data_IF_715309344305
#
_entry.id   IF_715309344305
#
_cell.length_a   1.000
_cell.length_b   1.000
_cell.length_c   1.000
_cell.angle_alpha   90.00
_cell.angle_beta   90.00
_cell.angle_gamma   90.00
#
_symmetry.space_group_name_H-M   'P 1'
#
loop_
_entity.id
_entity.type
_entity.pdbx_description
1 polymer ?
#
# COMPACT_ATOMS: atom_id res chain seq x y z
N UNK A 1 39.67 -35.36 13.80
CA UNK A 1 41.59 -35.51 13.83
C UNK A 1 41.83 -34.60 12.76
N UNK A 2 42.96 -33.52 12.35
CA UNK A 2 44.08 -33.03 12.04
C UNK A 2 43.95 -33.61 10.36
N UNK A 3 44.42 -32.44 9.56
CA UNK A 3 45.39 -31.77 8.93
C UNK A 3 45.46 -32.73 7.06
N UNK A 4 45.16 -31.89 6.26
CA UNK A 4 45.40 -31.24 5.42
C UNK A 4 47.38 -31.71 5.13
N UNK A 5 47.90 -31.11 3.99
CA UNK A 5 47.91 -31.17 2.34
C UNK A 5 48.86 -31.56 1.59
N UNK A 6 48.95 -31.51 0.40
CA UNK A 6 50.37 -30.42 -0.51
C UNK A 6 50.24 -31.45 -2.01
N UNK A 7 49.90 -30.76 -2.85
CA UNK A 7 50.59 -29.56 -3.36
C UNK A 7 51.91 -30.12 -4.63
N UNK A 8 51.70 -29.41 -6.03
CA UNK A 8 52.59 -29.37 -6.68
C UNK A 8 53.13 -30.09 -8.16
N UNK A 9 53.31 -29.63 -9.41
CA UNK A 9 53.74 -29.09 -10.87
C UNK A 9 54.84 -30.97 -11.19
N UNK A 10 54.52 -30.95 -12.11
CA UNK A 10 54.87 -30.12 -13.36
C UNK A 10 55.34 -30.88 -14.86
N UNK A 11 55.29 -30.88 -16.04
CA UNK A 11 56.75 -30.60 -16.98
C UNK A 11 55.76 -30.62 -18.34
N UNK A 12 56.42 -29.31 -18.83
CA UNK A 12 56.98 -29.45 -20.40
C UNK A 12 56.29 -29.31 -21.46
N UNK A 13 56.64 -28.66 -22.80
CA UNK A 13 57.28 -27.48 -22.84
C UNK A 13 57.20 -27.13 -24.70
N UNK A 14 57.62 -25.76 -24.36
CA UNK A 14 58.36 -25.51 -26.02
C UNK A 14 57.48 -25.83 -27.28
N UNK A 15 57.94 -24.61 -28.60
CA UNK A 15 58.27 -23.16 -28.46
C UNK A 15 57.76 -23.09 -29.94
N UNK A 16 57.53 -22.14 -30.63
CA UNK A 16 58.08 -21.27 -32.05
C UNK A 16 56.88 -20.50 -32.19
N UNK A 17 57.33 -19.04 -32.21
CA UNK A 17 56.68 -17.74 -32.96
C UNK A 17 57.58 -17.63 -34.34
N UNK A 18 57.65 -16.55 -34.95
CA UNK A 18 56.58 -16.32 -35.68
C UNK A 18 56.20 -15.81 -36.91
N UNK A 19 55.06 -15.00 -37.46
CA UNK A 19 55.12 -14.48 -38.78
C UNK A 19 54.06 -12.98 -38.67
N UNK A 20 54.27 -11.90 -38.76
CA UNK A 20 53.90 -10.69 -38.79
C UNK A 20 53.52 -10.12 -40.27
N UNK A 21 52.30 -10.08 -40.26
CA UNK A 21 51.93 -8.99 -41.43
C UNK A 21 50.76 -8.06 -41.25
N UNK A 22 50.77 -6.89 -41.31
CA UNK A 22 50.29 -5.51 -41.06
C UNK A 22 49.24 -5.50 -42.08
N UNK A 23 48.09 -5.18 -41.86
CA UNK A 23 47.32 -3.98 -42.88
C UNK A 23 46.62 -3.25 -42.10
N UNK A 24 46.89 -1.93 -41.68
CA UNK A 24 45.85 -0.69 -41.71
C UNK A 24 44.86 -0.69 -42.69
N UNK A 25 43.86 -0.47 -42.16
CA UNK A 25 42.45 0.83 -42.88
C UNK A 25 41.67 1.03 -41.73
N UNK A 26 41.16 2.53 -41.49
CA UNK A 26 40.69 3.00 -40.73
C UNK A 26 39.12 3.69 -41.10
N UNK A 27 38.80 3.92 -40.28
CA UNK A 27 37.04 4.46 -40.57
C UNK A 27 35.73 3.60 -39.91
N UNK A 28 35.17 3.99 -39.92
CA UNK A 28 34.38 4.95 -38.55
C UNK A 28 33.42 4.14 -37.77
N UNK A 29 33.18 5.10 -36.12
CA UNK A 29 31.93 4.88 -35.47
C UNK A 29 30.53 3.78 -36.02
N UNK A 30 30.93 3.45 -34.33
CA UNK A 30 29.57 3.30 -33.52
C UNK A 30 29.59 2.95 -32.75
N UNK A 31 30.23 3.02 -31.43
CA UNK A 31 30.83 2.71 -30.18
C UNK A 31 29.18 3.06 -29.02
N UNK A 32 28.05 2.12 -29.59
CA UNK A 32 27.02 2.23 -28.16
C UNK A 32 27.43 1.80 -26.68
N UNK A 33 27.68 3.56 -25.61
CA UNK A 33 28.31 3.70 -24.51
C UNK A 33 26.68 2.80 -24.00
N UNK A 34 26.91 1.63 -23.61
CA UNK A 34 25.92 1.11 -22.79
C UNK A 34 26.36 1.57 -21.15
N UNK A 35 26.21 2.79 -20.70
CA UNK A 35 26.16 3.15 -19.34
C UNK A 35 24.85 2.23 -18.94
N UNK A 36 25.63 1.07 -18.67
CA UNK A 36 25.33 0.91 -17.62
C UNK A 36 25.58 1.82 -15.79
N UNK A 37 24.48 1.96 -15.26
CA UNK A 37 24.09 2.68 -14.77
C UNK A 37 24.63 2.00 -13.11
N UNK A 38 25.49 1.83 -12.78
CA UNK A 38 25.71 1.06 -11.67
C UNK A 38 24.46 1.89 -10.08
N UNK A 39 24.07 1.60 -9.75
CA UNK A 39 22.99 1.89 -8.77
C UNK A 39 23.96 1.34 -7.71
N UNK A 40 24.96 2.32 -7.16
CA UNK A 40 25.45 2.18 -6.02
C UNK A 40 24.49 2.11 -4.69
N UNK A 41 23.70 0.85 -4.13
CA UNK A 41 22.98 0.70 -2.98
C UNK A 41 24.23 1.40 -1.72
N UNK A 42 24.26 2.70 -1.69
CA UNK A 42 24.50 3.46 -0.90
C UNK A 42 23.30 3.50 0.60
N UNK A 43 23.75 2.35 1.29
CA UNK A 43 23.04 2.14 2.77
C UNK A 43 22.84 3.57 3.04
N UNK A 44 21.91 3.78 3.12
CA UNK A 44 20.99 5.13 3.12
C UNK A 44 21.01 5.88 4.93
N UNK A 45 21.68 6.08 5.52
CA UNK A 45 22.02 6.43 6.82
C UNK A 45 20.64 7.25 7.11
N UNK A 46 19.53 7.10 8.33
CA UNK A 46 18.56 8.35 7.94
C UNK A 46 19.52 9.89 8.26
N UNK A 47 18.86 10.66 7.82
CA UNK A 47 19.17 12.05 8.08
C UNK A 47 18.57 12.49 9.62
N UNK A 48 19.32 12.67 10.84
CA UNK A 48 18.80 13.40 12.03
C UNK A 48 18.94 14.85 12.22
N UNK A 49 19.72 15.30 11.60
CA UNK A 49 20.03 16.42 11.80
C UNK A 49 18.64 17.38 11.23
N UNK A 50 18.49 18.16 11.59
CA UNK A 50 16.61 19.07 11.37
C UNK A 50 17.48 20.45 10.60
N UNK A 51 18.42 20.70 10.83
CA UNK A 51 19.43 21.77 9.70
C UNK A 51 20.02 21.19 8.13
N UNK A 52 19.86 20.00 8.25
CA UNK A 52 19.88 19.38 6.86
C UNK A 52 18.39 19.43 6.22
N UNK A 53 17.70 19.72 6.41
CA UNK A 53 15.57 20.04 5.87
C UNK A 53 15.85 21.70 5.74
N UNK A 54 15.46 21.82 4.69
CA UNK A 54 14.36 22.82 4.19
C UNK A 54 13.31 23.01 4.34
N UNK A 55 12.15 23.03 5.42
CA UNK A 55 10.75 23.18 5.87
C UNK A 55 10.39 24.06 4.72
N UNK A 56 9.39 23.81 3.90
CA UNK A 56 8.33 24.72 2.84
C UNK A 56 7.09 24.37 3.08
N UNK A 57 6.30 24.51 2.15
CA UNK A 57 4.58 24.92 2.72
C UNK A 57 4.07 24.16 3.82
N UNK A 58 2.89 24.24 4.07
CA UNK A 58 1.73 23.43 4.65
C UNK A 58 1.29 23.03 3.48
N UNK A 59 0.79 21.71 3.60
CA UNK A 59 0.07 21.00 2.48
C UNK A 59 -1.23 20.93 2.93
N UNK A 60 -1.40 19.99 4.36
CA UNK A 60 -2.79 19.73 4.68
C UNK A 60 -2.32 19.41 6.12
N UNK A 61 -3.41 18.69 6.80
CA UNK A 61 -3.40 18.04 7.78
C UNK A 61 -4.64 16.83 7.95
N UNK A 62 -4.24 15.88 8.58
CA UNK A 62 -5.46 14.77 8.80
C UNK A 62 -4.96 14.31 10.09
N UNK A 63 -6.10 13.33 10.69
CA UNK A 63 -6.35 13.30 12.01
C UNK A 63 -6.13 11.58 11.18
N UNK A 64 -5.68 10.63 12.10
CA UNK A 64 -5.69 9.15 12.32
C UNK A 64 -7.47 8.72 11.80
N UNK A 65 -7.50 8.66 10.48
CA UNK A 65 -8.98 7.74 10.50
C UNK A 65 -9.04 6.44 10.10
N UNK A 66 -8.99 5.36 10.85
CA UNK A 66 -9.06 3.83 11.16
C UNK A 66 -10.48 3.77 10.13
N UNK A 67 -10.01 3.48 8.60
CA UNK A 67 -11.29 3.10 7.17
C UNK A 67 -12.23 2.30 8.19
N UNK A 68 -12.07 1.55 8.89
CA UNK A 68 -13.11 0.23 9.64
C UNK A 68 -13.34 1.32 11.11
N UNK A 69 -13.36 2.58 11.16
CA UNK A 69 -14.02 3.14 12.55
C UNK A 69 -15.36 3.88 12.08
N UNK A 70 -16.50 2.76 11.95
CA UNK A 70 -17.84 3.10 12.32
C UNK A 70 -18.41 2.13 13.19
N UNK A 71 -18.84 3.21 14.14
CA UNK A 71 -19.80 3.39 15.14
C UNK A 71 -21.46 2.96 14.63
N UNK A 72 -21.92 2.46 14.30
CA UNK A 72 -23.70 2.35 14.00
C UNK A 72 -24.25 3.33 14.46
N UNK A 73 -24.99 3.94 14.03
CA UNK A 73 -26.08 5.18 14.39
C UNK A 73 -27.53 4.91 14.96
N UNK A 74 -27.55 5.03 16.56
CA UNK A 74 -28.56 4.46 17.26
C UNK A 74 -29.56 5.82 16.53
N UNK A 75 -30.84 4.74 16.22
CA UNK A 75 -31.86 5.82 16.07
C UNK A 75 -32.96 4.73 17.08
N UNK A 76 -33.30 5.90 18.01
CA UNK A 76 -34.31 5.31 19.14
C UNK A 76 -36.34 5.69 18.77
N UNK A 77 -36.52 4.62 19.25
CA UNK A 77 -38.01 5.43 19.81
C UNK A 77 -38.28 4.29 20.28
N UNK A 78 -37.94 3.94 21.88
CA UNK A 78 -38.94 3.32 22.70
C UNK A 78 -38.97 2.25 23.41
N UNK A 79 -38.50 1.52 24.38
CA UNK A 79 -39.03 0.73 25.46
C UNK A 79 -39.17 -0.65 25.17
N UNK A 80 -37.97 -1.23 26.21
CA UNK A 80 -38.45 -2.28 27.50
C UNK A 80 -37.44 -2.92 27.04
N UNK A 81 -35.75 -3.11 28.06
CA UNK A 81 -35.27 -3.88 28.94
C UNK A 81 -35.16 -4.76 28.19
N UNK A 82 -33.38 -4.70 27.10
CA UNK A 82 -32.62 -5.85 26.90
C UNK A 82 -30.98 -5.70 27.65
N UNK A 83 -30.71 -6.85 27.89
CA UNK A 83 -29.34 -7.33 28.30
C UNK A 83 -28.44 -6.92 27.55
N UNK A 84 -27.47 -5.66 27.65
CA UNK A 84 -26.10 -4.75 27.10
C UNK A 84 -25.01 -5.98 27.48
N UNK A 85 -25.13 -7.23 25.94
CA UNK A 85 -24.14 -7.52 25.97
C UNK A 85 -24.49 -8.65 24.43
N UNK A 86 -23.40 -8.20 23.35
CA UNK A 86 -23.51 -8.85 22.53
C UNK A 86 -24.38 -8.44 20.94
N UNK A 87 -24.26 -7.10 20.30
CA UNK A 87 -24.43 -6.70 18.70
C UNK A 87 -23.70 -5.79 18.42
N UNK A 88 -22.38 -5.89 17.64
CA UNK A 88 -22.23 -4.70 16.54
C UNK A 88 -20.67 -4.26 17.19
N UNK A 89 -19.81 -4.57 17.46
CA UNK A 89 -18.86 -4.02 17.60
C UNK A 89 -17.35 -4.33 16.23
N UNK A 90 -17.46 -3.52 15.57
CA UNK A 90 -16.70 -2.89 14.53
C UNK A 90 -15.67 -2.29 14.78
N UNK A 91 -14.50 -2.82 14.92
CA UNK A 91 -13.03 -2.56 14.68
C UNK A 91 -12.87 -1.11 14.88
N UNK A 92 -12.77 -0.92 16.22
CA UNK A 92 -11.79 0.40 16.61
C UNK A 92 -10.35 -0.37 16.86
N UNK A 93 -9.24 0.57 16.13
CA UNK A 93 -7.57 0.59 16.71
C UNK A 93 -7.95 1.61 18.15
N UNK A 94 -7.33 1.53 18.96
CA UNK A 94 -7.46 1.96 20.89
C UNK A 94 -7.12 3.33 20.63
N UNK A 95 -6.30 3.77 19.34
CA UNK A 95 -6.78 4.99 19.06
C UNK A 95 -7.86 5.88 18.49
N UNK A 96 -8.84 6.52 19.41
CA UNK A 96 -10.17 7.05 18.74
C UNK A 96 -9.54 8.20 17.77
N UNK A 97 -10.69 8.06 16.80
CA UNK A 97 -10.46 8.70 15.47
C UNK A 97 -10.73 10.28 15.88
N UNK A 98 -9.28 11.04 15.58
CA UNK A 98 -8.83 12.74 15.61
C UNK A 98 -8.26 12.90 16.85
N UNK A 99 -7.67 11.83 17.55
CA UNK A 99 -7.17 12.00 18.45
C UNK A 99 -5.56 12.76 18.32
N UNK A 100 -5.02 12.50 17.21
CA UNK A 100 -3.58 12.82 16.77
C UNK A 100 -4.08 13.73 15.54
N UNK A 101 -3.69 14.77 15.21
CA UNK A 101 -3.83 15.46 13.99
C UNK A 101 -1.81 15.16 13.61
N UNK A 102 -2.21 14.63 12.51
CA UNK A 102 -1.17 14.86 11.46
C UNK A 102 -0.89 16.09 11.06
N UNK A 103 0.26 17.14 10.26
CA UNK A 103 0.05 18.04 9.95
C UNK A 103 1.44 17.46 8.54
N UNK A 104 1.06 17.59 7.29
CA UNK A 104 1.92 17.73 6.39
C UNK A 104 2.57 19.24 5.90
N UNK A 105 4.09 19.13 5.88
CA UNK A 105 4.84 20.26 4.65
C UNK A 105 5.34 19.77 4.22
N UNK A 106 5.64 20.15 3.08
CA UNK A 106 6.43 20.21 1.72
C UNK A 106 7.98 20.66 2.46
N UNK A 107 9.03 19.99 1.72
CA UNK A 107 10.40 20.80 1.66
C UNK A 107 11.87 19.98 0.62
N UNK A 108 12.63 20.13 0.78
CA UNK A 108 13.96 19.56 0.77
C UNK A 108 14.69 18.95 1.41
N UNK A 109 15.84 18.30 1.52
CA UNK A 109 16.97 18.14 1.66
C UNK A 109 18.34 19.38 1.22
N UNK A 110 18.36 20.44 2.37
CA UNK A 110 19.69 21.06 1.96
C UNK A 110 20.76 20.74 2.09
N UNK A 111 21.40 19.97 2.72
CA UNK A 111 22.97 19.21 2.66
C UNK A 111 23.01 17.84 2.26
N UNK A 112 24.52 17.32 2.56
CA UNK A 112 25.07 15.93 2.08
C UNK A 112 24.53 15.49 0.77
N UNK A 113 25.06 14.57 0.19
CA UNK A 113 24.58 13.62 -0.69
C UNK A 113 23.26 13.53 -1.32
N UNK A 114 22.38 13.57 -0.50
CA UNK A 114 20.90 13.70 -1.02
C UNK A 114 20.05 15.58 -1.02
N UNK A 115 21.10 16.04 -1.19
CA UNK A 115 20.79 17.65 -1.10
C UNK A 115 19.95 18.03 -2.48
N UNK A 116 18.60 18.35 -2.35
CA UNK A 116 17.90 18.92 -3.59
C UNK A 116 16.87 18.13 -3.65
N UNK A 117 17.08 17.09 -2.76
CA UNK A 117 15.79 15.71 -2.74
C UNK A 117 14.74 16.13 -2.06
N UNK A 118 13.47 16.56 -2.84
CA UNK A 118 11.89 17.02 -2.37
C UNK A 118 11.33 15.71 -1.43
N UNK A 119 11.36 15.91 -0.19
CA UNK A 119 10.52 15.66 0.63
C UNK A 119 9.31 16.21 0.90
N UNK A 120 8.28 15.19 1.44
CA UNK A 120 6.99 15.34 2.22
C UNK A 120 7.59 15.17 3.82
N UNK A 121 6.88 16.43 4.72
CA UNK A 121 7.15 16.27 6.57
C UNK A 121 6.09 15.60 6.48
N UNK A 122 5.94 14.29 7.02
CA UNK A 122 4.77 14.20 8.52
C UNK A 122 5.34 14.58 9.69
N UNK A 123 4.37 15.11 10.46
CA UNK A 123 4.53 15.98 11.80
C UNK A 123 3.99 15.29 12.67
N UNK A 124 4.40 14.53 13.42
CA UNK A 124 3.37 14.45 14.70
C UNK A 124 3.45 15.60 15.78
N UNK A 125 2.23 15.73 16.67
CA UNK A 125 2.17 16.40 17.49
C UNK A 125 3.08 16.28 18.82
N UNK A 126 3.69 16.55 19.29
CA UNK A 126 4.55 16.51 20.90
C UNK A 126 3.31 16.00 21.92
N UNK A 127 3.84 14.94 22.90
CA UNK A 127 3.19 14.75 24.00
C UNK A 127 2.23 15.87 24.82
N UNK A 128 2.42 17.17 24.83
CA UNK A 128 1.75 17.84 25.39
C UNK A 128 0.38 17.86 24.48
N UNK A 129 0.04 18.29 22.81
CA UNK A 129 -0.69 17.90 22.34
C UNK A 129 -1.27 17.18 21.77
N UNK A 130 -0.70 15.91 21.50
CA UNK A 130 -1.06 14.53 20.71
C UNK A 130 -0.86 13.46 21.88
N UNK A 131 -0.51 13.52 23.41
CA UNK A 131 -0.84 12.61 24.14
C UNK A 131 0.81 11.94 23.94
N UNK A 132 0.51 10.73 24.74
CA UNK A 132 1.60 9.25 25.35
C UNK A 132 1.64 8.56 23.13
N UNK A 133 -0.06 8.47 22.51
CA UNK A 133 -0.21 8.06 21.46
C UNK A 133 0.83 8.58 20.16
N UNK A 134 0.71 9.74 19.91
CA UNK A 134 1.07 10.52 19.22
C UNK A 134 2.89 10.47 18.62
N UNK A 135 3.88 9.98 20.13
CA UNK A 135 4.73 9.65 20.55
C UNK A 135 5.20 8.25 19.61
N UNK A 136 4.32 7.37 20.07
CA UNK A 136 4.20 5.85 19.61
C UNK A 136 4.22 5.60 18.53
N UNK A 137 3.31 6.49 17.79
CA UNK A 137 3.14 6.63 16.31
C UNK A 137 4.26 7.11 15.62
N UNK A 138 4.94 7.78 16.04
CA UNK A 138 5.59 8.53 15.49
C UNK A 138 7.48 7.13 15.45
N UNK A 139 7.35 7.26 16.49
CA UNK A 139 8.22 6.14 16.59
C UNK A 139 8.00 4.63 15.93
N UNK A 140 6.99 4.01 16.31
CA UNK A 140 6.61 3.12 15.40
C UNK A 140 6.21 2.83 13.87
N UNK A 141 6.30 4.38 13.20
CA UNK A 141 6.12 4.53 11.14
C UNK A 141 7.95 4.74 11.28
N UNK A 142 8.72 5.46 12.06
CA UNK A 142 10.03 5.46 12.17
C UNK A 142 10.51 4.16 11.72
N UNK A 143 10.38 3.17 12.87
CA UNK A 143 10.57 2.29 13.19
C UNK A 143 10.85 1.04 12.28
N UNK A 144 9.38 1.23 11.50
CA UNK A 144 8.99 0.25 10.55
C UNK A 144 9.44 0.76 9.38
N UNK A 145 9.59 2.19 8.81
CA UNK A 145 10.52 2.44 7.67
C UNK A 145 11.98 1.54 7.43
N UNK A 146 12.52 2.47 8.86
CA UNK A 146 13.80 2.22 9.24
C UNK A 146 14.17 0.64 9.02
N UNK A 147 13.19 0.23 9.41
CA UNK A 147 13.66 -1.96 9.46
C UNK A 147 13.50 -2.45 7.75
N UNK A 148 12.22 -2.15 7.30
CA UNK A 148 12.30 -1.74 5.92
C UNK A 148 12.75 -1.99 4.88
N UNK A 149 13.56 -0.93 5.12
CA UNK A 149 14.56 -0.54 4.11
C UNK A 149 15.90 -0.75 4.41
N UNK A 150 16.57 -1.44 5.28
CA UNK A 150 17.67 -2.11 5.77
C UNK A 150 17.87 -3.60 5.36
N UNK A 151 16.74 -4.15 4.92
CA UNK A 151 16.80 -5.80 4.06
C UNK A 151 17.50 -5.75 3.04
N UNK A 152 18.70 -6.63 3.26
CA UNK A 152 19.44 -7.40 2.54
C UNK A 152 18.89 -7.72 1.13
N UNK A 153 17.49 -7.61 0.74
CA UNK A 153 16.92 -7.73 -0.52
C UNK A 153 16.54 -6.74 -1.09
N UNK A 154 17.22 -5.70 -0.89
CA UNK A 154 17.35 -3.78 -0.99
C UNK A 154 16.18 -3.71 -0.62
N UNK A 155 15.61 -2.41 -1.53
CA UNK A 155 14.36 -1.42 -0.66
C UNK A 155 13.23 -1.60 -1.95
N UNK A 156 12.03 -2.04 -1.24
CA UNK A 156 10.72 -2.00 -2.35
C UNK A 156 10.68 -0.53 -2.70
N UNK A 157 10.57 -0.76 -4.34
CA UNK A 157 10.20 0.24 -4.94
C UNK A 157 8.51 0.89 -4.78
N UNK A 158 7.60 -0.47 -3.98
CA UNK A 158 6.14 -0.10 -3.68
C UNK A 158 6.00 0.09 -2.12
N UNK A 159 6.93 0.88 -1.64
CA UNK A 159 6.95 1.25 -0.06
C UNK A 159 7.53 2.93 -0.40
N UNK A 160 6.79 3.69 0.29
CA UNK A 160 7.58 5.07 0.02
C UNK A 160 8.49 5.05 0.97
N UNK A 161 9.37 6.41 0.70
CA UNK A 161 11.55 6.08 1.31
C UNK A 161 11.02 6.96 2.31
N UNK A 162 11.62 6.67 3.94
CA UNK A 162 11.88 7.44 4.85
C UNK A 162 13.37 7.64 4.43
N UNK A 163 13.70 9.31 4.81
CA UNK A 163 14.97 9.81 4.17
C UNK A 163 15.61 9.87 5.63
N UNK A 164 14.80 10.34 6.42
CA UNK A 164 14.72 10.99 7.62
C UNK A 164 13.85 11.02 9.08
N UNK A 165 14.56 11.60 10.27
CA UNK A 165 13.45 11.90 11.03
C UNK A 165 14.29 13.02 12.25
N UNK A 166 13.55 14.18 12.94
CA UNK A 166 14.10 14.57 14.14
C UNK A 166 13.50 15.08 14.93
N UNK A 167 13.50 15.48 16.51
CA UNK A 167 12.67 15.76 17.12
C UNK A 167 13.10 17.31 17.45
N UNK A 168 11.74 18.75 17.12
CA UNK A 168 12.00 19.76 17.96
C UNK A 168 11.80 19.87 19.23
N UNK A 169 12.42 21.12 19.52
CA UNK A 169 12.30 21.59 20.95
C UNK A 169 11.30 21.60 21.36
N UNK A 170 9.69 21.62 21.03
CA UNK A 170 8.52 21.51 21.42
C UNK A 170 8.36 19.80 21.86
N UNK A 171 9.10 19.39 21.37
CA UNK A 171 8.76 17.36 21.12
C UNK A 171 8.05 17.46 19.90
N UNK A 172 7.54 17.87 19.17
CA UNK A 172 7.39 17.68 17.56
C UNK A 172 8.63 16.30 17.44
N UNK A 173 7.44 15.42 16.61
CA UNK A 173 8.12 14.44 15.79
C UNK A 173 7.91 14.47 14.11
N UNK A 174 9.05 14.88 13.69
CA UNK A 174 9.30 15.48 12.33
C UNK A 174 9.68 14.04 11.57
N UNK A 175 9.08 13.41 10.25
CA UNK A 175 9.26 12.42 9.59
C UNK A 175 9.51 12.44 8.34
N UNK A 176 10.61 12.79 7.32
CA UNK A 176 10.96 13.00 6.20
C UNK A 176 10.93 12.51 5.39
N UNK A 177 10.11 11.95 4.59
CA UNK A 177 9.48 11.14 3.01
C UNK A 177 9.81 11.77 2.07
N UNK A 178 10.55 11.11 0.87
CA UNK A 178 10.90 11.20 -0.14
C UNK A 178 9.57 11.47 -0.90
N UNK A 179 9.39 12.29 -1.82
CA UNK A 179 8.01 13.21 -2.46
C UNK A 179 8.20 12.46 -3.37
N UNK A 180 7.43 11.13 -3.54
CA UNK A 180 7.66 10.20 -4.81
C UNK A 180 6.07 10.17 -5.61
N UNK A 181 5.51 10.86 -4.96
CA UNK A 181 4.01 11.62 -5.70
C UNK A 181 3.19 12.27 -4.88
N UNK A 182 2.20 13.03 -4.85
CA UNK A 182 1.24 14.09 -4.77
C UNK A 182 0.12 13.87 -4.87
N UNK A 183 -0.57 12.49 -5.27
CA UNK A 183 -2.03 11.63 -5.38
C UNK A 183 -1.61 11.03 -4.44
N UNK A 184 -2.66 10.62 -4.44
CA UNK A 184 -3.43 9.36 -3.37
C UNK A 184 -4.27 8.93 -4.22
N UNK A 185 -4.29 7.05 -3.55
CA UNK A 185 -5.40 6.10 -4.51
C UNK A 185 -7.31 7.18 -4.34
N UNK A 186 -6.98 7.48 -3.34
CA UNK A 186 -8.40 8.22 -2.87
C UNK A 186 -8.34 9.45 -3.92
N UNK A 187 -7.33 10.43 -4.24
CA UNK A 187 -8.28 11.28 -5.01
C UNK A 187 -8.03 10.63 -6.71
N UNK A 188 -7.49 9.79 -6.97
CA UNK A 188 -7.27 9.14 -8.43
C UNK A 188 -8.91 8.57 -7.80
N UNK A 189 -9.75 7.84 -7.49
CA UNK A 189 -10.59 6.98 -7.70
C UNK A 189 -12.21 8.73 -7.12
N UNK A 190 -11.97 9.87 -6.74
CA UNK A 190 -12.49 10.96 -6.71
C UNK A 190 -12.41 11.74 -8.29
N UNK A 191 -11.07 11.67 -8.37
CA UNK A 191 -11.32 12.77 -9.90
C UNK A 191 -12.25 11.50 -11.23
N UNK A 192 -11.91 9.89 -11.04
CA UNK A 192 -12.50 9.53 -12.29
C UNK A 192 -13.74 9.15 -11.64
N UNK A 193 -14.32 9.26 -10.64
CA UNK A 193 -15.99 9.27 -10.20
C UNK A 193 -16.48 10.47 -10.36
N UNK A 194 -15.89 11.73 -10.23
CA UNK A 194 -16.46 13.42 -10.95
C UNK A 194 -16.25 13.04 -12.28
N UNK A 195 -15.69 12.63 -13.48
CA UNK A 195 -15.17 11.84 -14.68
C UNK A 195 -16.49 11.38 -15.12
N UNK A 196 -16.92 10.19 -14.48
CA UNK A 196 -17.92 9.45 -15.05
C UNK A 196 -19.04 10.11 -15.04
N UNK A 197 -19.42 11.11 -13.66
CA UNK A 197 -20.15 11.87 -13.34
C UNK A 197 -20.76 12.81 -14.54
N UNK A 198 -19.35 13.47 -14.95
CA UNK A 198 -19.46 14.87 -15.98
C UNK A 198 -20.17 13.94 -17.43
N UNK A 199 -19.34 13.03 -17.83
CA UNK A 199 -19.55 12.25 -18.85
C UNK A 199 -21.09 11.72 -19.03
N UNK A 200 -21.65 11.25 -17.73
CA UNK A 200 -23.07 10.81 -18.04
C UNK A 200 -23.56 12.01 -18.01
N UNK A 201 -23.70 13.41 -17.49
CA UNK A 201 -24.41 14.40 -17.46
C UNK A 201 -24.52 15.73 -18.72
N UNK A 202 -23.17 15.13 -19.82
CA UNK A 202 -23.46 15.44 -21.13
C UNK A 202 -24.41 14.87 -22.10
N UNK A 203 -24.91 14.03 -21.62
CA UNK A 203 -25.86 13.15 -22.62
C UNK A 203 -25.15 12.32 -23.61
N UNK A 204 -26.03 11.79 -24.47
CA UNK A 204 -25.52 11.22 -25.50
C UNK A 204 -24.99 12.14 -26.48
N UNK A 205 -24.73 13.57 -26.32
CA UNK A 205 -24.63 14.35 -27.23
C UNK A 205 -23.01 14.68 -27.52
N UNK A 206 -21.96 13.38 -26.73
CA UNK A 206 -20.29 13.17 -26.63
C UNK A 206 -20.65 11.72 -27.10
N UNK A 207 -21.45 10.93 -27.22
CA UNK A 207 -21.38 8.95 -26.99
C UNK A 207 -21.18 8.95 -28.40
N UNK A 208 -20.78 9.35 -29.19
CA UNK A 208 -20.85 9.15 -30.77
C UNK A 208 -19.94 8.09 -30.99
N UNK A 209 -19.15 8.34 -29.80
CA UNK A 209 -17.63 7.76 -30.52
C UNK A 209 -17.52 5.96 -29.70
N UNK A 210 -18.38 5.30 -29.52
CA UNK A 210 -17.91 3.80 -28.86
C UNK A 210 -16.48 3.59 -28.57
N UNK A 211 -15.37 3.63 -30.22
CA UNK A 211 -14.21 3.07 -29.24
C UNK A 211 -13.45 4.10 -28.49
N UNK A 212 -13.74 5.00 -28.07
CA UNK A 212 -13.16 5.98 -27.11
C UNK A 212 -13.60 5.70 -26.04
N UNK A 213 -15.20 5.59 -25.79
CA UNK A 213 -15.55 4.80 -24.43
C UNK A 213 -14.65 3.79 -24.10
N UNK A 214 -14.74 2.66 -25.05
CA UNK A 214 -14.16 1.27 -24.78
C UNK A 214 -12.52 1.77 -24.74
N UNK A 215 -11.72 2.08 -25.05
CA UNK A 215 -10.41 2.54 -25.03
C UNK A 215 -10.27 2.97 -23.25
N UNK A 216 -11.37 4.37 -23.29
CA UNK A 216 -10.96 5.06 -21.86
C UNK A 216 -11.32 4.03 -20.61
N UNK A 217 -12.75 3.01 -20.79
CA UNK A 217 -12.66 1.99 -19.95
C UNK A 217 -11.60 1.04 -19.94
N UNK A 218 -10.70 0.83 -20.76
CA UNK A 218 -9.33 0.07 -21.41
C UNK A 218 -8.79 -0.03 -20.41
N UNK A 219 -8.10 1.59 -20.40
CA UNK A 219 -7.20 2.04 -20.18
C UNK A 219 -7.54 2.47 -18.12
N UNK A 220 -8.63 2.40 -18.08
CA UNK A 220 -9.31 2.45 -16.42
C UNK A 220 -8.89 1.32 -15.78
N UNK A 221 -9.11 0.08 -16.39
CA UNK A 221 -8.51 -1.26 -16.35
C UNK A 221 -7.45 -1.89 -15.71
N UNK A 222 -6.96 -1.03 -17.05
CA UNK A 222 -5.39 -1.62 -16.71
C UNK A 222 -4.60 -0.57 -15.68
N UNK A 223 -5.08 0.48 -15.51
CA UNK A 223 -4.44 1.59 -14.37
C UNK A 223 -5.30 1.26 -13.22
N UNK A 224 -5.93 0.74 -12.79
CA UNK A 224 -6.59 -0.28 -11.81
C UNK A 224 -6.03 -1.16 -11.33
N UNK A 225 -5.66 -2.37 -12.38
CA UNK A 225 -5.59 -3.66 -11.62
C UNK A 225 -3.24 -3.06 -11.95
N UNK A 226 -2.67 -2.07 -12.47
CA UNK A 226 -1.49 -1.68 -12.07
C UNK A 226 -1.31 -1.27 -10.95
N UNK A 227 -2.45 -0.46 -10.10
CA UNK A 227 -2.28 0.08 -8.70
C UNK A 227 -2.92 -1.22 -7.90
N UNK A 228 -3.44 -2.09 -8.32
CA UNK A 228 -3.78 -3.47 -7.03
C UNK A 228 -2.26 -4.32 -7.57
N UNK A 229 -1.86 -4.51 -8.01
CA UNK A 229 -0.42 -5.30 -8.51
C UNK A 229 0.73 -4.60 -7.63
N UNK A 230 0.77 -3.36 -7.42
CA UNK A 230 1.67 -2.54 -7.08
C UNK A 230 1.60 -2.15 -4.98
N UNK A 231 0.52 -2.53 -4.48
CA UNK A 231 -0.13 -2.37 -3.29
C UNK A 231 -0.15 -4.29 -3.23
N UNK A 232 -0.02 -5.24 -3.68
CA UNK A 232 0.39 -6.58 -3.66
C UNK A 232 1.40 -6.44 -3.30
N UNK A 233 2.26 -6.18 -4.33
CA UNK A 233 4.46 -6.02 -3.90
C UNK A 233 4.48 -5.69 -2.81
N UNK A 234 3.90 -4.22 -2.56
CA UNK A 234 4.59 -3.69 -1.20
C UNK A 234 3.95 -4.52 -0.02
N UNK A 235 2.58 -4.97 0.04
CA UNK A 235 1.98 -5.84 1.27
C UNK A 235 2.94 -6.70 0.95
N UNK A 236 2.69 -7.83 -0.37
CA UNK A 236 4.13 -9.20 -0.30
C UNK A 236 5.18 -8.84 0.74
N UNK A 237 5.96 -7.61 -0.12
CA UNK A 237 7.30 -6.96 0.95
C UNK A 237 7.17 -7.42 1.84
N UNK A 238 6.56 -6.72 3.10
CA UNK A 238 6.25 -6.23 4.41
C UNK A 238 5.83 -7.51 5.32
N UNK A 239 5.40 -8.61 4.83
CA UNK A 239 4.61 -9.94 4.78
C UNK A 239 6.12 -10.60 4.92
N UNK A 240 7.10 -10.57 3.84
CA UNK A 240 8.20 -11.37 3.68
C UNK A 240 9.01 -11.03 4.82
N UNK A 241 9.01 -9.91 5.30
CA UNK A 241 9.86 -9.15 6.08
C UNK A 241 8.95 -9.20 7.89
N UNK A 242 8.05 -10.21 7.49
CA UNK A 242 7.70 -10.27 9.32
C UNK A 242 6.99 -9.24 9.82
N UNK A 243 6.16 -8.03 8.93
CA UNK A 243 5.81 -6.81 9.16
C UNK A 243 4.46 -6.89 8.59
N UNK A 244 3.54 -6.75 9.45
CA UNK A 244 2.27 -5.79 8.86
C UNK A 244 1.92 -4.33 8.65
N UNK A 245 0.57 -4.03 7.92
CA UNK A 245 0.72 -2.88 7.63
C UNK A 245 -0.67 -2.37 8.73
N UNK A 246 -1.36 -2.71 8.69
CA UNK A 246 -2.75 -3.01 9.69
C UNK A 246 -3.08 -1.51 9.70
N UNK A 247 -2.96 -0.64 8.64
CA UNK A 247 -4.40 0.42 8.45
C UNK A 247 -4.38 0.83 6.71
N UNK A 248 -4.49 0.25 6.19
CA UNK A 248 -4.76 -0.26 4.69
C UNK A 248 -5.97 0.44 4.21
N UNK A 249 -5.59 1.11 3.01
CA UNK A 249 -6.73 2.00 2.67
C UNK A 249 -6.19 2.91 1.48
N UNK A 250 -7.35 3.99 0.68
CA UNK A 250 -7.58 4.48 -0.20
C UNK A 250 -6.26 5.63 -0.52
N UNK A 251 -6.26 6.21 0.89
CA UNK A 251 -5.58 7.27 1.34
C UNK A 251 -4.09 7.22 1.96
N UNK A 252 -4.12 5.33 2.04
CA UNK A 252 -2.66 5.04 2.59
C UNK A 252 -1.26 4.32 1.32
N UNK A 253 -1.96 4.85 -0.10
CA UNK A 253 -0.98 4.63 -1.38
C UNK A 253 -0.69 5.92 -1.77
N UNK A 254 0.36 6.10 -2.09
CA UNK A 254 1.18 7.29 -2.74
C UNK A 254 1.31 6.82 -4.54
N UNK A 255 0.45 8.13 -5.08
CA UNK A 255 1.08 7.42 -6.58
C UNK A 255 1.48 8.49 -7.28
N UNK A 256 2.10 8.44 -8.31
CA UNK A 256 3.35 9.23 -9.05
C UNK A 256 2.34 9.95 -9.82
N UNK A 257 1.18 9.50 -10.74
CA UNK A 257 0.20 9.95 -11.76
C UNK A 257 -0.54 9.46 -11.64
N UNK A 258 -1.72 10.29 -11.91
CA UNK A 258 -3.29 9.98 -11.83
C UNK A 258 -3.56 10.05 -12.99
N UNK A 259 -3.27 10.13 -14.22
CA UNK A 259 -3.40 9.84 -15.84
C UNK A 259 -3.21 8.85 -16.52
N UNK A 260 -4.64 7.59 -16.46
CA UNK A 260 -4.83 6.67 -16.93
C UNK A 260 -3.75 5.69 -17.84
N UNK A 261 -3.20 6.76 -19.16
CA UNK A 261 -2.36 6.62 -19.87
C UNK A 261 -1.08 6.43 -19.82
N UNK A 262 -0.82 7.00 -18.74
CA UNK A 262 0.72 6.83 -18.39
C UNK A 262 0.94 5.67 -16.99
N UNK A 263 -0.12 4.69 -17.12
CA UNK A 263 -0.42 3.47 -16.14
C UNK A 263 0.82 2.55 -16.39
N UNK A 264 1.94 2.77 -17.47
CA UNK A 264 2.65 2.39 -17.63
C UNK A 264 4.23 2.68 -16.34
N UNK A 265 4.09 3.43 -16.34
CA UNK A 265 4.74 4.43 -15.61
C UNK A 265 4.46 4.40 -13.98
N UNK A 266 3.24 3.73 -13.82
CA UNK A 266 2.35 3.97 -12.52
C UNK A 266 3.63 3.06 -11.35
N UNK A 267 4.12 3.71 -10.43
CA UNK A 267 4.55 3.05 -8.99
C UNK A 267 3.90 3.56 -7.82
N UNK A 268 2.68 2.46 -7.55
CA UNK A 268 2.00 2.62 -6.42
C UNK A 268 2.95 2.60 -4.92
N UNK A 269 2.78 3.44 -3.87
CA UNK A 269 3.58 3.04 -2.65
C UNK A 269 2.71 3.24 -1.67
N UNK A 270 2.83 2.21 -0.96
CA UNK A 270 2.17 1.97 0.32
C UNK A 270 3.10 3.39 1.51
N UNK A 271 2.16 3.64 2.55
CA UNK A 271 2.42 4.67 3.48
C UNK A 271 2.02 4.55 4.38
N UNK A 272 2.52 5.35 5.75
CA UNK A 272 1.32 5.02 6.98
C UNK A 272 1.49 4.28 7.81
N UNK A 273 2.63 3.89 8.12
CA UNK A 273 3.25 2.49 8.45
C UNK A 273 2.76 2.97 10.22
N UNK A 274 2.37 3.89 10.99
CA UNK A 274 2.40 4.15 12.57
C UNK A 274 1.32 3.05 12.96
N UNK A 275 0.83 2.40 12.40
CA UNK A 275 0.48 1.32 12.90
C UNK A 275 1.24 -0.36 12.76
N UNK A 276 2.14 0.04 12.22
CA UNK A 276 2.65 -1.46 11.23
C UNK A 276 3.48 -2.52 12.90
N UNK A 277 2.87 -3.33 12.92
CA UNK A 277 2.84 -4.71 13.58
C UNK A 277 4.35 -5.50 13.26
N UNK A 278 4.96 -5.77 14.06
CA UNK A 278 6.37 -6.70 14.18
C UNK A 278 5.58 -8.28 14.51
N UNK A 279 5.79 -8.63 13.56
CA UNK A 279 4.85 -10.31 13.59
C UNK A 279 6.18 -11.45 13.86
N UNK A 280 7.69 -11.11 14.36
CA UNK A 280 8.40 -12.08 14.86
C UNK A 280 7.88 -12.89 16.07
N UNK A 281 8.41 -13.90 15.99
CA UNK A 281 7.90 -14.98 17.13
C UNK A 281 8.12 -14.34 18.43
N UNK A 282 9.57 -13.57 18.93
CA UNK A 282 10.07 -12.87 19.69
C UNK A 282 9.69 -11.83 20.28
N UNK A 283 8.70 -11.07 19.38
CA UNK A 283 7.76 -9.76 19.50
C UNK A 283 6.42 -10.12 19.96
N UNK A 284 5.44 -11.57 19.37
CA UNK A 284 4.57 -12.38 19.81
C UNK A 284 4.25 -12.52 21.16
N UNK A 285 5.39 -13.24 21.75
CA UNK A 285 5.40 -13.57 23.19
C UNK A 285 5.18 -12.61 24.71
N UNK A 286 5.91 -11.63 24.58
CA UNK A 286 5.49 -10.73 24.96
C UNK A 286 5.21 -9.25 24.52
N UNK A 287 3.83 -9.04 24.27
CA UNK A 287 2.87 -8.08 23.24
C UNK A 287 2.92 -6.78 24.20
N UNK A 288 3.98 -6.12 24.75
CA UNK A 288 3.63 -4.76 25.44
C UNK A 288 1.97 -4.64 25.82
N UNK A 289 1.58 -4.52 27.47
CA UNK A 289 0.09 -3.63 27.19
C UNK A 289 0.45 -2.30 27.12
N UNK A 290 -0.77 -2.14 26.76
CA UNK A 290 -0.83 -0.79 25.94
C UNK A 290 -0.23 -0.28 24.58
N UNK A 291 -0.15 -1.52 23.42
CA UNK A 291 0.82 -1.30 22.46
C UNK A 291 -0.57 -0.68 21.37
N UNK A 292 -0.13 -0.71 20.28
CA UNK A 292 -1.44 -0.21 19.26
C UNK A 292 -1.79 -0.86 18.69
N UNK A 293 -0.95 -2.37 18.83
CA UNK A 293 -1.59 -3.65 17.97
C UNK A 293 -2.55 -4.52 18.90
N UNK A 294 -3.40 -3.53 20.34
CA UNK A 294 -4.21 -4.71 21.25
C UNK A 294 -4.87 -4.84 20.17
N UNK A 295 -5.86 -4.02 20.10
CA UNK A 295 -6.77 -4.05 19.42
C UNK A 295 -6.95 -5.41 18.04
N UNK A 296 -5.46 -5.31 17.16
CA UNK A 296 -5.19 -6.51 16.36
C UNK A 296 -5.48 -7.87 17.35
N UNK A 297 -4.65 -7.97 18.28
CA UNK A 297 -4.63 -9.08 19.00
C UNK A 297 -5.98 -9.83 19.66
N UNK A 298 -6.99 -8.50 20.21
CA UNK A 298 -7.89 -9.03 20.36
C UNK A 298 -9.05 -9.72 19.43
N UNK A 299 -8.92 -9.12 18.34
CA UNK A 299 -10.20 -9.45 17.32
C UNK A 299 -8.86 -10.81 16.62
N UNK A 300 -7.40 -11.04 16.92
CA UNK A 300 -7.09 -12.19 17.02
C UNK A 300 -7.91 -13.48 17.34
N UNK A 301 -8.02 -13.19 18.88
CA UNK A 301 -8.42 -14.10 19.86
C UNK A 301 -9.88 -14.43 20.02
N UNK A 302 -10.69 -13.17 19.57
CA UNK A 302 -11.92 -13.40 19.46
C UNK A 302 -12.03 -14.81 17.51
N UNK A 303 -11.53 -14.08 17.07
CA UNK A 303 -11.86 -15.29 15.71
C UNK A 303 -11.11 -16.99 16.08
N UNK A 304 -10.50 -16.88 17.50
CA UNK A 304 -10.34 -18.23 17.79
C UNK A 304 -8.47 -18.64 17.45
N UNK A 305 -7.66 -17.55 17.17
CA UNK A 305 -6.20 -17.69 16.76
C UNK A 305 -5.56 -16.93 18.55
N UNK A 306 -4.85 -18.90 19.16
CA UNK A 306 -4.58 -18.40 20.27
C UNK A 306 -2.96 -18.72 20.81
N UNK A 307 -2.61 -19.12 19.72
CA UNK A 307 -1.09 -19.35 19.64
C UNK A 307 -0.24 -18.48 19.18
N UNK A 308 0.97 -18.29 19.27
CA UNK A 308 1.92 -17.24 18.67
C UNK A 308 1.94 -17.59 16.91
N UNK A 309 2.13 -18.80 16.78
CA UNK A 309 1.91 -19.34 15.00
C UNK A 309 0.34 -18.75 14.89
N UNK A 310 -0.69 -18.87 14.88
CA UNK A 310 -2.04 -18.56 14.96
C UNK A 310 -2.36 -17.18 14.63
N UNK A 311 -1.59 -15.78 15.54
CA UNK A 311 -1.74 -14.45 15.89
C UNK A 311 -0.78 -14.25 14.63
N UNK A 312 0.18 -15.09 14.17
CA UNK A 312 0.91 -14.57 13.34
C UNK A 312 0.15 -14.39 11.51
N UNK A 313 -0.57 -15.70 11.22
CA UNK A 313 -1.33 -16.37 10.41
C UNK A 313 -3.02 -14.94 10.03
N UNK A 314 -3.16 -14.97 11.42
CA UNK A 314 -4.43 -14.10 11.53
C UNK A 314 -4.00 -12.80 11.27
N UNK A 315 -2.70 -11.82 11.50
CA UNK A 315 -2.21 -10.55 11.43
C UNK A 315 -2.11 -10.43 9.92
N UNK A 316 -1.29 -11.54 9.24
CA UNK A 316 -1.36 -11.71 7.36
C UNK A 316 -3.35 -11.24 6.90
N UNK A 317 -3.65 -12.46 7.30
CA UNK A 317 -5.08 -12.58 6.78
C UNK A 317 -5.46 -11.23 6.70
N UNK A 318 -5.74 -10.54 7.90
CA UNK A 318 -5.87 -9.15 8.56
C UNK A 318 -5.82 -8.33 7.47
N UNK A 319 -4.57 -7.75 7.23
CA UNK A 319 -4.27 -7.10 6.16
C UNK A 319 -4.45 -7.43 4.93
N UNK A 320 -4.84 -8.98 4.84
CA UNK A 320 -5.37 -9.29 3.04
C UNK A 320 -6.91 -8.69 3.10
N UNK A 321 -7.36 -8.98 4.03
CA UNK A 321 -9.40 -8.66 4.17
C UNK A 321 -9.12 -6.84 4.19
N UNK A 322 -8.26 -5.94 4.51
CA UNK A 322 -8.09 -4.95 4.33
C UNK A 322 -7.87 -4.72 2.90
N UNK A 323 -6.53 -5.09 2.40
CA UNK A 323 -6.78 -5.23 1.04
C UNK A 323 -7.54 -5.38 0.40
N UNK A 324 -8.60 -6.42 0.56
CA UNK A 324 -10.02 -6.87 -0.21
C UNK A 324 -10.93 -5.77 -0.02
N UNK A 325 -10.94 -5.36 0.62
CA UNK A 325 -12.05 -3.82 0.92
C UNK A 325 -11.28 -2.70 0.16
N UNK A 326 -10.06 -2.43 0.13
CA UNK A 326 -9.18 -1.34 -1.06
C UNK A 326 -9.79 -2.09 -1.96
N UNK A 327 -9.99 -2.74 -2.58
CA UNK A 327 -9.69 -3.58 -3.72
C UNK A 327 -11.09 -3.31 -4.35
N UNK A 328 -12.01 -3.75 -3.27
CA UNK A 328 -13.51 -3.42 -3.52
C UNK A 328 -13.58 -1.92 -4.10
N UNK A 329 -13.15 -1.28 -3.07
CA UNK A 329 -13.29 0.66 -3.10
C UNK A 329 -12.61 1.06 -5.08
N UNK A 330 -11.77 0.20 -5.02
CA UNK A 330 -10.81 0.72 -6.44
C UNK A 330 -11.47 -0.03 -7.67
N UNK A 331 -12.05 -1.15 -7.58
CA UNK A 331 -13.31 -1.59 -8.48
C UNK A 331 -14.57 -1.20 -8.21
N UNK A 332 -15.24 0.01 -7.73
CA UNK A 332 -16.55 0.39 -7.95
C UNK A 332 -16.32 1.81 -7.69
N UNK A 333 -15.48 2.92 -7.00
CA UNK A 333 -15.43 4.48 -6.81
C UNK A 333 -14.75 4.60 -8.33
N UNK A 334 -13.81 4.46 -8.28
CA UNK A 334 -13.38 4.95 -10.34
C UNK A 334 -14.28 4.39 -11.41
N UNK A 335 -15.30 3.89 -11.31
CA UNK A 335 -15.94 3.36 -12.50
C UNK A 335 -17.43 3.98 -12.48
N UNK A 336 -17.76 3.60 -11.01
CA UNK A 336 -19.07 5.09 -10.98
C UNK A 336 -19.21 5.99 -10.58
N UNK A 337 -20.66 7.15 -10.88
CA UNK A 337 -20.43 8.53 -11.09
C UNK A 337 -20.27 8.61 -9.40
N UNK A 338 -19.69 10.02 -8.81
CA UNK A 338 -19.80 10.42 -7.89
C UNK A 338 -20.96 10.23 -7.07
N UNK A 339 -20.51 9.76 -5.31
CA UNK A 339 -21.65 10.38 -4.90
C UNK A 339 -22.54 8.45 -5.20
N UNK A 340 -22.67 7.29 -5.88
CA UNK A 340 -23.09 6.80 -6.28
C UNK A 340 -22.38 5.50 -4.94
N UNK A 341 -21.14 5.49 -5.18
CA UNK A 341 -20.65 4.82 -4.20
C UNK A 341 -19.29 5.31 -3.57
N UNK A 342 -19.26 5.29 -2.47
CA UNK A 342 -18.06 5.48 -1.61
C UNK A 342 -17.19 4.27 -0.37
N UNK A 343 -16.72 4.25 -0.09
CA UNK A 343 -15.46 3.29 0.99
C UNK A 343 -16.71 2.67 2.16
N UNK A 344 -17.35 3.47 2.51
CA UNK A 344 -18.19 2.94 3.50
C UNK A 344 -19.50 2.15 3.21
N UNK A 345 -20.16 2.79 2.36
CA UNK A 345 -21.75 2.62 1.61
C UNK A 345 -21.07 1.05 0.85
N UNK A 346 -19.73 1.12 0.31
CA UNK A 346 -19.22 -0.41 -0.15
C UNK A 346 -18.88 -1.65 0.93
N UNK A 347 -18.41 -0.84 2.26
CA UNK A 347 -18.35 -1.79 3.20
C UNK A 347 -19.71 -2.10 4.00
N UNK A 348 -20.29 -0.82 3.96
CA UNK A 348 -21.67 -1.23 4.76
C UNK A 348 -22.55 -2.68 3.58
N UNK A 349 -22.47 -2.33 2.69
CA UNK A 349 -23.05 -3.08 1.10
C UNK A 349 -22.45 -4.40 1.76
N UNK A 350 -21.06 -4.73 1.41
CA UNK A 350 -20.25 -5.73 1.95
C UNK A 350 -20.79 -6.98 2.90
N UNK A 351 -20.42 -6.15 4.26
CA UNK A 351 -20.13 -6.86 5.56
C UNK A 351 -21.50 -7.08 6.10
N UNK A 352 -22.66 -5.88 5.90
CA UNK A 352 -23.59 -5.67 7.14
C UNK A 352 -25.17 -6.10 5.60
N UNK A 353 -25.38 -5.88 4.34
CA UNK A 353 -26.21 -6.16 3.83
C UNK A 353 -26.14 -7.65 3.03
N UNK A 354 -24.75 -7.73 2.71
CA UNK A 354 -25.00 -9.43 1.97
C UNK A 354 -23.77 -10.05 2.38
N UNK A 355 -23.79 -9.78 4.21
CA UNK A 355 -22.82 -10.52 4.54
C UNK A 355 -21.73 -11.72 3.97
N UNK A 356 -21.20 -10.34 3.00
CA UNK A 356 -19.78 -11.01 2.49
C UNK A 356 -20.44 -12.40 1.66
N UNK A 357 -21.37 -12.07 0.71
CA UNK A 357 -22.21 -13.09 0.08
C UNK A 357 -21.71 -12.39 -1.02
N UNK A 358 -20.50 -12.48 -2.05
CA UNK A 358 -20.52 -11.59 -3.40
C UNK A 358 -21.26 -12.29 -4.58
N UNK A 359 -21.98 -13.74 -4.91
CA UNK A 359 -22.34 -13.36 -4.93
C UNK A 359 -24.23 -13.00 -5.37
N UNK A 360 -24.52 -12.57 -4.41
CA UNK A 360 -25.88 -12.12 -4.23
C UNK A 360 -25.60 -10.37 -4.22
N UNK A 361 -24.53 -9.91 -3.83
CA UNK A 361 -23.79 -8.73 -4.14
C UNK A 361 -23.61 -8.31 -5.61
N UNK A 362 -23.18 -9.25 -6.38
CA UNK A 362 -23.16 -9.09 -8.13
C UNK A 362 -24.75 -9.44 -8.60
N UNK A 363 -25.51 -10.30 -8.16
CA UNK A 363 -26.62 -10.01 -8.39
C UNK A 363 -27.81 -8.90 -8.63
N UNK A 364 -27.19 -8.22 -6.99
CA UNK A 364 -27.78 -6.61 -6.70
C UNK A 364 -27.33 -5.59 -7.57
N UNK A 365 -26.03 -5.33 -7.55
CA UNK A 365 -25.43 -4.21 -8.88
C UNK A 365 -25.59 -4.64 -10.28
N UNK A 366 -25.70 -5.87 -10.39
CA UNK A 366 -26.53 -5.96 -12.05
C UNK A 366 -27.73 -5.46 -12.25
N UNK A 367 -28.67 -5.07 -11.35
CA UNK A 367 -30.06 -4.74 -11.18
C UNK A 367 -29.17 -2.96 -11.35
N UNK A 368 -28.48 -2.57 -11.07
CA UNK A 368 -28.15 -0.97 -11.12
C UNK A 368 -27.24 -0.98 -12.22
N UNK A 369 -28.06 0.17 -13.10
CA UNK A 369 -27.19 0.17 -14.62
C UNK A 369 -26.06 1.39 -14.29
N UNK A 370 -26.07 2.05 -12.74
CA UNK A 370 -25.12 2.86 -12.51
C UNK A 370 -24.02 2.22 -12.38
N UNK A 371 -23.69 0.80 -11.93
CA UNK A 371 -22.69 -0.07 -11.23
C UNK A 371 -22.23 -1.18 -12.45
N UNK A 372 -22.95 -1.05 -13.72
CA UNK A 372 -22.29 -2.38 -14.85
C UNK A 372 -20.88 -1.45 -15.14
N UNK A 373 -20.51 -1.01 -14.93
CA UNK A 373 -18.83 -0.67 -15.40
C UNK A 373 -18.11 -1.35 -14.31
N UNK A 374 -18.41 -1.29 -12.88
CA UNK A 374 -17.60 -1.77 -12.26
C UNK A 374 -17.31 -3.49 -12.12
N UNK A 375 -19.11 -3.65 -11.78
CA UNK A 375 -19.20 -4.83 -11.96
C UNK A 375 -18.48 -5.83 -13.31
N UNK A 376 -18.24 -5.23 -14.95
CA UNK A 376 -18.06 -5.36 -16.02
C UNK A 376 -16.26 -5.49 -15.59
N UNK A 377 -15.97 -4.57 -14.71
CA UNK A 377 -14.47 -4.90 -14.25
C UNK A 377 -14.21 -5.69 -13.62
N UNK A 378 -15.01 -6.47 -12.45
CA UNK A 378 -15.03 -7.43 -11.71
C UNK A 378 -15.04 -8.80 -12.58
N UNK A 379 -16.01 -8.79 -13.37
CA UNK A 379 -16.16 -9.82 -14.33
C UNK A 379 -15.10 -10.45 -15.41
N UNK A 380 -13.99 -9.23 -15.58
CA UNK A 380 -12.84 -9.93 -16.19
C UNK A 380 -11.97 -11.12 -16.08
N UNK A 381 -11.60 -11.86 -16.73
CA UNK A 381 -11.06 -13.38 -16.83
C UNK A 381 -12.27 -13.83 -16.26
N UNK A 382 -13.71 -14.26 -17.05
CA UNK A 382 -14.60 -14.86 -16.10
C UNK A 382 -14.70 -15.14 -15.14
N UNK A 383 -14.93 -13.82 -14.51
CA UNK A 383 -15.46 -13.61 -13.26
C UNK A 383 -14.43 -13.67 -12.07
N UNK A 384 -13.20 -13.26 -12.45
CA UNK A 384 -12.07 -13.64 -11.34
C UNK A 384 -12.03 -12.58 -10.94
N UNK A 385 -12.19 -11.44 -10.80
CA UNK A 385 -12.83 -10.36 -10.07
C UNK A 385 -13.25 -10.22 -8.38
N UNK A 386 -14.40 -11.38 -8.69
CA UNK A 386 -15.43 -11.80 -8.08
C UNK A 386 -14.74 -13.18 -7.04
N UNK A 387 -14.40 -14.11 -7.62
CA UNK A 387 -13.75 -15.19 -6.96
C UNK A 387 -12.52 -14.32 -5.69
N UNK A 388 -11.91 -13.92 -6.43
CA UNK A 388 -10.48 -13.11 -5.70
C UNK A 388 -10.92 -12.17 -4.32
N UNK A 389 -12.09 -11.47 -4.67
CA UNK A 389 -12.47 -10.86 -3.52
C UNK A 389 -13.45 -11.50 -2.88
N UNK A 390 -13.85 -12.82 -2.70
CA UNK A 390 -14.39 -13.24 -2.18
C UNK A 390 -13.60 -14.24 -1.05
N UNK A 391 -12.32 -14.69 -1.91
CA UNK A 391 -11.16 -15.06 -1.10
C UNK A 391 -10.45 -14.13 -0.59
N UNK A 392 -10.42 -13.22 -0.75
CA UNK A 392 -9.83 -12.06 0.21
C UNK A 392 -10.97 -11.22 1.55
N UNK A 393 -12.01 -11.39 0.99
CA UNK A 393 -12.97 -11.45 2.45
C UNK A 393 -13.57 -12.30 3.24
N UNK A 394 -12.91 -13.44 2.74
CA UNK A 394 -13.37 -14.68 3.52
C UNK A 394 -13.41 -14.49 4.98
N UNK A 395 -14.56 -14.79 5.58
CA UNK A 395 -14.76 -14.69 7.45
C UNK A 395 -13.85 -15.34 7.63
N UNK A 396 -14.15 -16.27 7.44
CA UNK A 396 -12.37 -17.34 8.30
C UNK A 396 -10.94 -16.98 7.48
N UNK A 397 -10.31 -16.34 8.59
CA UNK A 397 -8.54 -15.90 8.40
C UNK A 397 -7.93 -17.13 7.44
N UNK A 398 -8.42 -18.16 8.01
CA UNK A 398 -7.26 -19.13 7.77
C UNK A 398 -7.38 -19.51 5.72
N UNK A 399 -8.74 -19.32 5.65
CA UNK A 399 -8.64 -19.56 4.33
C UNK A 399 -8.93 -18.36 3.37
N UNK A 400 -8.32 -17.21 3.54
CA UNK A 400 -7.95 -16.03 2.97
C UNK A 400 -6.26 -16.34 2.45
N UNK A 401 -5.68 -15.78 1.30
CA UNK A 401 -4.60 -15.84 0.61
C UNK A 401 -3.45 -15.04 0.83
N UNK A 402 -2.48 -15.55 0.93
CA UNK A 402 -1.15 -14.86 1.30
C UNK A 402 -1.15 -13.60 -0.27
N UNK A 403 -0.20 -12.29 0.05
CA UNK A 403 -0.61 -11.58 -0.78
C UNK A 403 0.40 -11.88 -2.40
N UNK A 404 1.63 -12.89 -2.21
CA UNK A 404 1.52 -13.47 -2.91
C UNK A 404 0.66 -14.68 -3.91
N UNK A 405 -0.13 -15.10 -3.33
CA UNK A 405 -1.03 -15.74 -3.68
C UNK A 405 -2.10 -14.51 -5.05
N UNK A 406 -2.42 -13.80 -3.75
CA UNK A 406 -3.34 -12.93 -4.92
C UNK A 406 -2.44 -11.96 -5.59
N UNK A 407 -1.21 -11.88 -5.84
CA UNK A 407 -0.68 -11.21 -7.08
C UNK A 407 -0.30 -12.12 -8.11
N UNK A 408 -0.59 -13.79 -8.01
CA UNK A 408 -0.56 -14.57 -9.01
C UNK A 408 -2.18 -14.57 -9.35
N UNK A 409 -3.23 -14.31 -8.50
CA UNK A 409 -4.33 -14.67 -9.28
C UNK A 409 -3.97 -14.15 -10.80
N UNK A 410 -5.33 -15.00 -11.24
CA UNK A 410 -5.60 -15.15 -12.98
C UNK A 410 -6.35 -13.33 -13.73
N UNK A 411 -7.00 -13.00 -12.26
CA UNK A 411 -7.35 -11.36 -12.64
C UNK A 411 -6.14 -10.40 -12.58
N UNK A 412 -5.30 -10.70 -11.68
CA UNK A 412 -3.69 -9.88 -12.15
C UNK A 412 -3.26 -9.65 -13.34
N UNK A 413 -3.63 -10.11 -14.36
CA UNK A 413 -2.76 -10.99 -15.48
C UNK A 413 -4.28 -10.26 -16.35
N UNK A 414 -5.54 -10.36 -16.13
CA UNK A 414 -6.75 -10.08 -16.76
C UNK A 414 -7.03 -8.88 -17.72
N UNK A 415 -6.11 -7.68 -17.17
CA UNK A 415 -6.22 -6.40 -17.93
C UNK A 415 -5.11 -6.18 -18.52
N UNK A 416 -3.98 -7.03 -18.92
CA UNK A 416 -3.22 -7.07 -19.90
C UNK A 416 -3.22 -7.41 -21.66
N UNK A 417 -4.77 -8.18 -21.89
CA UNK A 417 -5.21 -8.65 -22.48
C UNK A 417 -6.13 -7.80 -23.48
#
# INVERSE_FOLDING_TARGET
MLLVPTDCLSLLGHANTPVRLSSSKASTTSKSLRVTRSTRICKASLITNSDSFEVGRFIGSYGFMNITSYTGFQSGTDSTEYSTADVGRLRVQDVGEGSVKIRLYEGRVSQGPLRGTSVVFKVYPGQRAGGKEADMMAANELNAHAFLQNSSKGICQNLLILLGGFETKTGEQWLAFRNDGKYSAADYAKVMSEKVSKLRSLGESVSWNRFEQEETIKRRRYYVVKLLQGLMRGLAYMHNHDRLHQSLGPASIVLNTIVEREAAYLVPRLRDLAFSVDIRYTNLEDPGVGSLSEGLWRRATAAGAFTTLEKRVFGIADDIYEAGLLFAYLAFVPFCEAGIMDGLSLQRLLESTFQLDLDATREYCLADDRLLDAVGFLDLGDGAGWELLQAMLNPDFRKRPIAEAVLNHRFMGAAVV
#
